data_IF_451441036236
#
_entry.id   IF_451441036236
#
_cell.length_a   1.000
_cell.length_b   1.000
_cell.length_c   1.000
_cell.angle_alpha   90.00
_cell.angle_beta   90.00
_cell.angle_gamma   90.00
#
_symmetry.space_group_name_H-M   'P 1'
#
loop_
_entity.id
_entity.type
_entity.pdbx_description
1 polymer ?
#
# COMPACT_ATOMS: atom_id res chain seq x y z
N UNK A 1 8.51 15.91 -10.51
CA UNK A 1 7.98 14.96 -11.81
C UNK A 1 8.38 13.83 -11.74
N UNK A 2 7.87 12.90 -11.19
CA UNK A 2 8.08 11.79 -10.35
C UNK A 2 7.18 11.17 -11.08
N UNK A 3 5.80 11.42 -11.11
CA UNK A 3 4.55 10.65 -11.47
C UNK A 3 4.20 10.13 -13.34
N UNK A 4 5.36 10.30 -14.23
CA UNK A 4 5.76 9.63 -14.91
C UNK A 4 6.54 8.39 -15.30
N UNK A 5 6.28 8.31 -14.45
CA UNK A 5 7.16 6.88 -14.58
C UNK A 5 6.97 5.15 -13.88
N UNK A 6 5.33 5.73 -13.48
CA UNK A 6 4.75 4.49 -13.19
C UNK A 6 4.04 3.68 -14.27
N UNK A 7 3.41 4.52 -15.35
CA UNK A 7 3.00 4.08 -16.52
C UNK A 7 4.10 2.94 -17.28
N UNK A 8 5.25 3.58 -17.27
CA UNK A 8 6.17 3.04 -17.87
C UNK A 8 6.66 1.75 -17.13
N UNK A 9 6.23 1.39 -15.88
CA UNK A 9 6.58 -0.22 -14.96
C UNK A 9 6.15 -0.73 -15.48
N UNK A 10 4.55 -0.52 -15.72
CA UNK A 10 3.41 -1.25 -16.10
C UNK A 10 3.53 -2.02 -17.60
N UNK A 11 3.98 -0.94 -18.58
CA UNK A 11 4.23 -1.24 -19.85
C UNK A 11 5.44 -2.13 -20.13
N UNK A 12 6.43 -2.27 -19.33
CA UNK A 12 7.03 -3.08 -19.47
C UNK A 12 6.78 -4.66 -18.96
N UNK A 13 6.37 -4.37 -17.77
CA UNK A 13 5.41 -5.90 -17.55
C UNK A 13 4.58 -6.46 -19.12
N UNK A 14 3.78 -5.60 -19.61
CA UNK A 14 2.81 -5.90 -21.38
C UNK A 14 3.94 -6.61 -22.08
N UNK A 15 4.66 -6.27 -22.45
CA UNK A 15 5.68 -6.25 -23.27
C UNK A 15 6.00 -7.97 -23.14
N UNK A 16 6.47 -8.64 -22.27
CA UNK A 16 6.69 -10.10 -21.98
C UNK A 16 5.53 -11.08 -22.05
N UNK A 17 4.36 -10.51 -22.31
CA UNK A 17 3.16 -11.52 -22.33
C UNK A 17 2.64 -12.16 -23.64
N UNK A 18 3.59 -12.23 -24.75
CA UNK A 18 3.07 -12.65 -25.63
C UNK A 18 3.67 -14.11 -26.18
N UNK A 19 3.66 -15.03 -25.56
CA UNK A 19 4.33 -16.37 -26.03
C UNK A 19 3.95 -17.33 -24.93
N UNK A 20 3.05 -18.12 -25.60
CA UNK A 20 2.81 -19.69 -24.50
C UNK A 20 3.56 -20.42 -24.52
N UNK A 21 4.52 -21.25 -23.58
CA UNK A 21 5.21 -22.16 -23.39
C UNK A 21 4.78 -22.74 -21.46
N UNK A 22 5.36 -24.21 -21.86
CA UNK A 22 4.88 -25.17 -20.69
C UNK A 22 5.47 -25.08 -19.37
N UNK A 23 4.39 -25.26 -18.67
CA UNK A 23 5.24 -25.43 -17.11
C UNK A 23 5.89 -26.72 -16.37
N UNK A 24 7.19 -26.02 -15.98
CA UNK A 24 7.63 -27.13 -14.92
C UNK A 24 6.75 -27.56 -13.71
N UNK A 25 7.21 -28.54 -12.76
CA UNK A 25 6.29 -28.71 -11.91
C UNK A 25 6.47 -28.17 -10.50
N UNK A 26 7.13 -27.31 -10.21
CA UNK A 26 7.49 -26.66 -9.20
C UNK A 26 7.37 -24.96 -8.89
N UNK A 27 7.49 -24.30 -10.57
CA UNK A 27 7.85 -23.58 -10.15
C UNK A 27 6.40 -22.17 -10.84
N UNK A 28 6.27 -21.64 -9.78
CA UNK A 28 4.71 -21.00 -9.87
C UNK A 28 4.91 -19.72 -11.08
N UNK A 29 3.92 -20.50 -11.89
CA UNK A 29 3.51 -19.75 -13.42
C UNK A 29 3.64 -18.03 -12.91
N UNK A 30 4.28 -17.38 -13.77
CA UNK A 30 3.95 -15.94 -14.20
C UNK A 30 2.41 -15.33 -13.65
N UNK A 31 1.49 -15.93 -13.97
CA UNK A 31 0.04 -15.82 -13.56
C UNK A 31 -0.16 -15.65 -12.11
N UNK A 32 0.81 -17.01 -11.75
CA UNK A 32 0.53 -17.36 -10.28
C UNK A 32 1.21 -16.00 -9.31
N UNK A 33 2.42 -15.30 -9.59
CA UNK A 33 3.20 -14.41 -9.13
C UNK A 33 2.47 -13.32 -9.12
N UNK A 34 1.86 -12.89 -10.40
CA UNK A 34 1.01 -11.97 -10.36
C UNK A 34 -0.36 -12.11 -9.21
N UNK A 35 -0.99 -13.04 -9.21
CA UNK A 35 -2.10 -13.61 -8.79
C UNK A 35 -1.14 -13.03 -6.83
N UNK A 36 0.05 -13.69 -6.66
CA UNK A 36 0.32 -13.25 -4.96
C UNK A 36 0.67 -11.92 -5.17
N UNK A 37 1.04 -11.23 -6.19
CA UNK A 37 1.65 -9.52 -6.14
C UNK A 37 0.56 -8.86 -5.85
N UNK A 38 -0.62 -9.06 -6.56
CA UNK A 38 -2.02 -8.71 -6.21
C UNK A 38 -2.80 -8.78 -5.40
N UNK A 39 -1.99 -10.15 -4.74
CA UNK A 39 -3.07 -10.14 -2.72
C UNK A 39 -2.37 -9.44 -1.97
N UNK A 40 -1.06 -9.62 -1.92
CA UNK A 40 -0.31 -8.51 -1.05
C UNK A 40 -0.38 -6.99 -1.45
N UNK A 41 -0.19 -6.33 -2.43
CA UNK A 41 -0.92 -4.88 -2.64
C UNK A 41 -2.17 -5.00 -1.73
N UNK A 42 -3.38 -6.00 -1.95
CA UNK A 42 -4.54 -5.88 -1.58
C UNK A 42 -4.44 -5.83 0.34
N UNK A 43 -3.36 -6.90 0.65
CA UNK A 43 -3.40 -7.15 2.42
C UNK A 43 -2.32 -5.68 2.42
N UNK A 44 -1.44 -5.03 1.96
CA UNK A 44 -0.92 -3.70 2.23
C UNK A 44 -1.46 -2.80 2.13
N UNK A 45 -3.14 -2.05 1.48
CA UNK A 45 -3.79 -0.92 1.17
C UNK A 45 -4.48 -1.56 2.89
N UNK A 46 -5.22 -2.84 3.25
CA UNK A 46 -5.75 -2.68 3.95
C UNK A 46 -4.73 -2.81 5.24
N UNK A 47 -3.93 -3.06 5.75
CA UNK A 47 -2.90 -2.52 6.86
C UNK A 47 -2.82 -1.04 6.94
N UNK A 48 -2.61 -0.43 6.30
CA UNK A 48 -2.34 0.58 5.87
C UNK A 48 -3.89 1.76 6.12
N UNK A 49 -4.92 0.77 6.19
CA UNK A 49 -6.14 1.39 6.27
C UNK A 49 -6.58 1.35 7.88
N UNK A 50 -5.95 -0.18 8.45
CA UNK A 50 -6.32 -0.62 10.03
C UNK A 50 -5.29 0.62 11.02
N UNK A 51 -4.00 1.06 10.10
CA UNK A 51 -3.11 1.37 10.90
C UNK A 51 -3.70 2.83 11.21
N UNK A 52 -4.12 3.56 10.21
CA UNK A 52 -4.77 4.85 10.39
C UNK A 52 -5.78 5.48 11.17
N UNK A 53 -6.54 4.17 10.93
CA UNK A 53 -8.02 3.88 11.77
C UNK A 53 -7.51 3.64 13.07
N UNK A 54 -6.88 3.10 13.45
CA UNK A 54 -6.40 2.60 14.86
C UNK A 54 -5.12 3.99 15.72
N UNK A 55 -4.33 4.58 14.52
CA UNK A 55 -3.80 5.89 15.14
C UNK A 55 -4.88 6.95 15.71
N UNK A 56 -5.70 7.47 14.41
CA UNK A 56 -6.49 8.49 14.34
C UNK A 56 -8.06 8.19 15.35
N UNK A 57 -8.35 7.29 15.92
CA UNK A 57 -8.51 6.63 16.28
C UNK A 57 -8.80 6.85 17.84
N UNK A 58 -7.11 6.28 18.10
CA UNK A 58 -6.65 6.68 19.33
C UNK A 58 -6.51 8.05 19.76
N UNK A 59 -6.30 9.18 18.69
CA UNK A 59 -6.10 10.79 18.49
C UNK A 59 -7.39 11.12 19.30
N UNK A 60 -8.39 10.66 18.42
CA UNK A 60 -9.62 11.19 18.55
C UNK A 60 -10.30 10.64 20.32
N UNK A 61 -10.18 9.64 20.48
CA UNK A 61 -10.61 9.30 22.31
C UNK A 61 -9.75 9.72 22.96
N UNK A 62 -8.72 10.66 22.98
CA UNK A 62 -8.22 11.72 24.00
C UNK A 62 -8.71 13.13 23.68
N UNK A 63 -9.46 13.39 22.79
CA UNK A 63 -10.04 15.05 22.55
C UNK A 63 -11.40 15.10 22.82
N UNK A 64 -11.41 15.75 23.41
CA UNK A 64 -13.07 16.14 23.78
C UNK A 64 -13.56 16.23 22.47
N UNK A 65 -14.69 15.32 22.32
CA UNK A 65 -15.69 15.18 21.46
C UNK A 65 -16.52 16.18 21.13
N UNK A 66 -16.15 17.20 21.47
CA UNK A 66 -17.20 18.41 21.34
C UNK A 66 -16.38 19.21 20.51
N UNK A 67 -15.21 19.45 20.44
CA UNK A 67 -14.00 20.04 19.34
C UNK A 67 -14.11 20.10 17.91
N UNK A 68 -14.12 20.71 17.07
CA UNK A 68 -13.33 20.73 15.85
C UNK A 68 -12.95 19.28 15.06
N UNK A 69 -11.51 19.82 15.64
CA UNK A 69 -10.91 18.36 15.78
C UNK A 69 -11.17 16.62 15.56
N UNK A 70 -11.69 16.61 17.20
CA UNK A 70 -12.47 15.39 17.03
C UNK A 70 -13.43 14.70 15.70
N UNK A 71 -14.53 15.75 15.50
CA UNK A 71 -15.45 15.75 14.31
C UNK A 71 -14.51 15.61 12.90
N UNK A 72 -13.84 16.57 12.69
CA UNK A 72 -12.55 16.08 11.44
C UNK A 72 -12.03 14.68 11.37
N UNK A 73 -11.49 14.41 12.74
CA UNK A 73 -10.86 13.02 12.76
C UNK A 73 -11.93 11.60 12.32
N UNK A 74 -13.35 12.13 13.23
CA UNK A 74 -15.08 11.28 12.70
C UNK A 74 -14.67 11.08 11.45
N UNK A 75 -14.84 12.39 10.25
CA UNK A 75 -14.91 12.52 8.75
C UNK A 75 -13.92 11.56 8.15
N UNK A 76 -12.41 11.80 8.55
CA UNK A 76 -11.62 10.77 7.92
C UNK A 76 -11.68 9.38 8.39
N UNK A 77 -11.82 8.98 9.70
CA UNK A 77 -11.88 7.74 9.94
C UNK A 77 -13.14 6.93 9.29
N UNK A 78 -14.27 7.92 8.94
CA UNK A 78 -15.59 7.05 8.38
C UNK A 78 -15.47 6.73 6.41
N UNK A 79 -14.44 7.57 6.27
CA UNK A 79 -13.99 7.52 4.43
C UNK A 79 -12.85 5.89 5.10
N UNK A 80 -11.84 6.24 5.80
CA UNK A 80 -11.10 4.90 5.81
C UNK A 80 -11.76 3.46 6.12
N UNK A 81 -12.68 3.40 7.23
CA UNK A 81 -13.69 2.16 7.03
C UNK A 81 -14.75 2.26 5.59
N UNK A 82 -14.89 3.14 4.90
CA UNK A 82 -15.41 2.86 3.81
C UNK A 82 -14.52 2.02 2.87
N UNK A 83 -12.79 2.81 2.90
CA UNK A 83 -12.09 2.23 1.97
C UNK A 83 -11.71 0.89 1.94
N UNK A 84 -11.74 0.28 3.32
CA UNK A 84 -11.27 -0.83 4.03
C UNK A 84 -12.20 -2.08 3.66
N UNK A 85 -13.81 -1.55 3.96
CA UNK A 85 -14.86 -2.83 2.95
C UNK A 85 -15.10 -2.60 1.76
N UNK A 86 -14.76 -1.79 0.92
CA UNK A 86 -14.22 -1.74 -0.71
C UNK A 86 -13.66 -3.48 -0.81
N UNK A 87 -14.67 -3.96 -1.61
CA UNK A 87 -13.86 -5.39 -2.47
C UNK A 87 -13.59 -5.22 -3.73
N UNK A 88 -14.10 -4.26 -4.45
CA UNK A 88 -12.99 -3.77 -5.75
C UNK A 88 -11.50 -3.16 -5.72
N UNK A 89 -10.52 -4.14 -6.16
CA UNK A 89 -9.23 -3.18 -5.78
C UNK A 89 -9.01 -1.73 -6.94
N UNK A 90 -9.39 -1.79 -7.80
CA UNK A 90 -9.63 -0.30 -8.64
C UNK A 90 -9.97 0.57 -8.11
N UNK A 91 -11.28 0.19 -7.99
CA UNK A 91 -12.05 1.31 -6.79
C UNK A 91 -11.23 1.55 -5.13
N UNK A 92 -10.99 0.44 -4.31
CA UNK A 92 -10.38 0.54 -3.38
C UNK A 92 -9.18 1.75 -3.18
N UNK A 93 -8.14 0.99 -4.51
CA UNK A 93 -6.78 2.04 -4.92
C UNK A 93 -6.93 3.22 -5.31
N UNK A 94 -7.91 4.00 -5.96
CA UNK A 94 -8.75 5.12 -6.38
C UNK A 94 -9.18 5.53 -5.14
N UNK A 95 -9.60 5.07 -3.81
CA UNK A 95 -10.47 5.72 -2.90
C UNK A 95 -8.79 5.70 -1.71
N UNK A 96 -8.06 4.73 -1.96
CA UNK A 96 -6.72 5.04 -1.35
C UNK A 96 -5.85 6.27 -1.52
N UNK A 97 -5.64 6.39 -2.79
CA UNK A 97 -5.11 7.80 -3.43
C UNK A 97 -6.08 9.03 -3.27
N UNK A 98 -7.17 9.08 -3.25
CA UNK A 98 -8.19 10.50 -2.67
C UNK A 98 -8.13 10.53 -1.75
N UNK A 99 -8.26 9.80 -0.62
CA UNK A 99 -7.86 9.83 0.68
C UNK A 99 -6.57 10.51 1.45
N UNK A 100 -5.72 9.88 0.53
CA UNK A 100 -4.09 10.78 0.92
C UNK A 100 -4.17 11.92 0.55
N UNK A 101 -4.20 12.34 -0.63
CA UNK A 101 -4.68 13.80 -1.68
C UNK A 101 -5.30 14.45 -0.15
N UNK A 102 -6.46 14.07 -0.26
CA UNK A 102 -7.38 14.98 0.74
C UNK A 102 -6.48 15.13 2.46
N UNK A 103 -5.84 13.79 2.61
CA UNK A 103 -4.74 13.98 4.12
C UNK A 103 -3.99 14.78 3.96
N UNK A 104 -3.19 15.08 2.93
CA UNK A 104 -2.28 16.09 2.76
C UNK A 104 -2.97 17.87 2.97
N UNK A 105 -3.90 17.71 2.69
CA UNK A 105 -4.67 19.31 2.81
C UNK A 105 -5.29 19.50 4.27
N UNK A 106 -4.93 18.28 5.02
CA UNK A 106 -5.62 18.42 6.34
C UNK A 106 -4.81 19.17 7.23
N UNK A 107 -5.60 19.74 8.44
CA UNK A 107 -4.48 20.46 9.38
C UNK A 107 -4.69 19.42 10.36
N UNK A 108 -4.88 18.14 10.20
CA UNK A 108 -5.10 16.83 11.53
C UNK A 108 -3.57 16.31 12.03
N UNK A 109 -2.72 16.61 11.76
CA UNK A 109 -0.99 16.47 12.26
C UNK A 109 -0.98 18.04 13.03
N UNK A 110 -1.48 19.28 12.41
CA UNK A 110 -0.80 20.21 12.72
C UNK A 110 -2.15 21.03 13.98
N UNK A 111 -1.73 21.60 15.18
CA UNK A 111 -2.39 21.80 16.29
C UNK A 111 -3.15 23.89 15.69
N UNK A 112 -4.49 23.75 16.28
CA UNK A 112 -5.18 24.82 16.29
C UNK A 112 -5.94 25.11 17.60
N UNK A 113 -4.97 25.86 18.55
CA UNK A 113 -5.54 25.91 20.15
C UNK A 113 -7.51 25.76 20.02
N UNK A 114 -8.05 26.79 19.37
CA UNK A 114 -9.33 26.91 19.52
C UNK A 114 -10.18 25.59 18.42
N UNK A 115 -9.23 24.52 17.78
CA UNK A 115 -9.85 23.31 17.27
C UNK A 115 -9.97 22.11 18.28
N UNK A 116 -8.87 22.24 19.16
CA UNK A 116 -8.29 20.73 19.42
C UNK A 116 -8.77 21.01 21.66
N UNK A 117 -8.74 22.69 21.96
CA UNK A 117 -8.34 22.72 23.24
C UNK A 117 -7.11 22.32 23.74
N UNK A 118 -6.23 22.01 22.94
CA UNK A 118 -4.97 21.72 23.49
C UNK A 118 -3.97 23.10 22.85
N UNK A 119 -2.91 23.07 23.89
CA UNK A 119 -1.64 23.79 23.54
C UNK A 119 -0.86 23.30 22.87
N UNK A 120 0.47 23.69 22.20
CA UNK A 120 0.80 22.57 20.93
C UNK A 120 1.67 21.45 21.53
N UNK A 121 2.39 22.08 22.28
CA UNK A 121 3.00 20.90 23.44
C UNK A 121 2.00 19.57 23.65
N UNK A 122 0.76 19.91 23.88
CA UNK A 122 -0.30 18.91 24.33
C UNK A 122 -0.92 18.09 23.36
N UNK A 123 -0.89 18.69 22.24
CA UNK A 123 -1.42 18.27 21.20
C UNK A 123 -0.31 17.13 20.43
N UNK A 124 0.81 17.89 20.39
CA UNK A 124 2.57 17.01 20.07
C UNK A 124 2.50 15.87 20.76
N UNK A 125 2.38 15.80 22.05
CA UNK A 125 2.73 14.97 23.38
C UNK A 125 1.83 13.72 22.93
N UNK A 126 0.37 14.28 22.55
CA UNK A 126 -1.04 13.26 22.15
C UNK A 126 -0.95 13.13 21.00
N UNK A 127 -0.42 13.42 19.24
CA UNK A 127 0.37 12.62 18.66
C UNK A 127 1.34 11.45 18.75
N UNK A 128 2.04 11.69 19.71
CA UNK A 128 3.41 10.92 20.00
C UNK A 128 3.24 10.05 21.30
N UNK A 129 1.85 9.83 21.79
CA UNK A 129 2.23 8.64 22.78
C UNK A 129 2.24 7.44 22.36
N UNK A 130 2.40 6.29 23.07
CA UNK A 130 3.56 5.25 23.26
C UNK A 130 2.58 4.39 22.57
N UNK A 131 1.29 4.14 22.44
CA UNK A 131 0.35 3.19 21.80
C UNK A 131 0.69 3.77 20.50
N UNK A 132 0.36 5.46 19.98
CA UNK A 132 0.85 5.61 18.71
C UNK A 132 2.18 5.11 17.73
N UNK A 133 2.89 5.45 19.04
CA UNK A 133 4.25 5.32 18.07
C UNK A 133 4.56 3.11 17.79
N UNK A 134 4.08 2.64 18.57
CA UNK A 134 4.15 0.86 18.13
C UNK A 134 3.21 1.19 17.20
N UNK A 135 1.78 1.60 16.86
CA UNK A 135 1.16 1.48 15.42
C UNK A 135 2.07 2.28 14.44
N UNK A 136 3.02 3.18 14.51
CA UNK A 136 3.37 3.57 13.34
C UNK A 136 4.58 2.38 13.23
N UNK A 137 5.39 2.10 14.32
CA UNK A 137 6.23 0.88 14.30
C UNK A 137 5.75 0.03 12.94
N UNK A 138 4.74 -0.79 13.45
CA UNK A 138 4.08 -1.51 12.82
C UNK A 138 3.78 -1.62 11.33
N UNK A 139 3.32 0.00 11.02
CA UNK A 139 3.18 0.48 9.63
C UNK A 139 4.24 0.00 9.01
N UNK A 140 5.49 0.77 9.31
CA UNK A 140 6.67 0.87 9.32
C UNK A 140 7.22 -0.64 8.76
N UNK A 141 6.48 -1.97 9.55
CA UNK A 141 7.16 -3.01 9.32
C UNK A 141 6.44 -3.76 8.32
N UNK A 142 5.13 -3.27 8.12
CA UNK A 142 3.77 -3.96 7.42
C UNK A 142 4.78 -3.26 6.29
N UNK A 143 4.86 -1.96 5.94
CA UNK A 143 5.66 -1.49 4.24
C UNK A 143 6.50 -2.05 4.16
N UNK A 144 7.76 -2.40 4.92
CA UNK A 144 9.29 -3.15 4.51
C UNK A 144 8.65 -4.31 4.06
N UNK A 145 7.79 -5.29 4.68
CA UNK A 145 7.59 -6.63 4.16
C UNK A 145 7.01 -6.89 2.96
N UNK A 146 6.19 -5.92 2.95
CA UNK A 146 5.69 -5.64 1.65
C UNK A 146 6.62 -5.38 0.04
N UNK A 147 7.59 -4.59 0.30
CA UNK A 147 8.30 -4.24 -0.61
C UNK A 147 9.90 -5.27 -0.70
N UNK A 148 9.80 -6.40 0.63
CA UNK A 148 10.68 -7.49 -0.16
C UNK A 148 10.02 -8.32 -0.67
N UNK A 149 8.73 -8.53 -0.44
CA UNK A 149 7.65 -9.92 -1.35
C UNK A 149 7.68 -9.41 -2.63
N UNK A 150 7.46 -7.97 -3.00
CA UNK A 150 7.31 -7.68 -4.11
C UNK A 150 8.87 -7.70 -4.79
N UNK A 151 10.42 -7.38 -3.99
CA UNK A 151 11.47 -7.63 -4.77
C UNK A 151 11.31 -8.99 -5.21
N UNK A 152 11.19 -9.99 -4.36
CA UNK A 152 11.31 -11.54 -4.51
C UNK A 152 10.66 -11.79 -5.66
N UNK A 153 8.91 -11.45 -5.86
CA UNK A 153 8.27 -11.81 -6.84
C UNK A 153 9.18 -11.01 -8.17
N UNK A 154 9.72 -9.83 -8.25
CA UNK A 154 9.80 -9.33 -9.26
C UNK A 154 11.59 -10.53 -9.65
N UNK A 155 12.16 -10.40 -8.96
CA UNK A 155 13.15 -11.78 -8.92
C UNK A 155 12.57 -13.02 -9.68
N UNK A 156 11.67 -13.18 -9.11
CA UNK A 156 11.61 -15.27 -9.80
C UNK A 156 10.40 -14.71 -10.93
N UNK A 157 10.01 -13.24 -11.72
CA UNK A 157 9.35 -13.13 -12.83
C UNK A 157 10.83 -13.03 -13.83
N UNK A 158 11.79 -12.33 -13.36
CA UNK A 158 13.12 -12.09 -14.14
C UNK A 158 13.64 -13.36 -14.47
N UNK A 159 13.52 -13.96 -13.62
CA UNK A 159 14.75 -15.81 -13.86
C UNK A 159 13.74 -16.60 -14.48
N UNK A 160 11.89 -16.61 -14.41
CA UNK A 160 11.23 -17.61 -15.28
C UNK A 160 11.50 -16.77 -16.65
N UNK A 161 11.78 -15.44 -17.20
CA UNK A 161 11.83 -14.76 -17.99
C UNK A 161 13.18 -15.10 -18.87
N UNK A 162 14.35 -15.30 -17.94
CA UNK A 162 15.48 -15.67 -18.05
C UNK A 162 15.52 -17.25 -18.61
N UNK A 163 15.24 -17.90 -18.35
CA UNK A 163 15.45 -19.74 -17.66
C UNK A 163 14.39 -19.75 -19.68
N UNK A 164 13.30 -19.14 -19.94
CA UNK A 164 12.52 -19.40 -21.14
C UNK A 164 13.48 -18.23 -22.15
N UNK A 165 14.12 -17.81 -22.48
CA UNK A 165 15.20 -17.46 -23.29
C UNK A 165 16.04 -18.42 -23.45
N UNK A 166 16.58 -18.98 -22.37
CA UNK A 166 18.07 -20.19 -22.95
C UNK A 166 17.17 -21.03 -23.75
N UNK A 167 16.27 -21.98 -22.92
CA UNK A 167 15.53 -22.81 -23.21
C UNK A 167 15.30 -22.61 -25.34
N UNK A 168 14.86 -21.78 -25.58
CA UNK A 168 14.76 -20.99 -26.59
C UNK A 168 15.92 -21.09 -27.68
N UNK A 169 16.78 -20.53 -27.13
CA UNK A 169 17.86 -20.55 -27.80
C UNK A 169 18.53 -21.76 -27.69
N UNK A 170 18.43 -22.82 -27.15
CA UNK A 170 19.26 -24.36 -27.07
C UNK A 170 18.68 -24.99 -28.23
N UNK A 171 17.09 -24.81 -28.13
CA UNK A 171 16.16 -25.65 -29.07
C UNK A 171 16.76 -24.98 -30.69
N UNK A 172 16.46 -23.53 -30.48
CA UNK A 172 16.96 -23.64 -32.06
C UNK A 172 18.55 -23.93 -32.16
N UNK A 173 19.46 -23.93 -31.41
CA UNK A 173 21.19 -24.24 -31.90
C UNK A 173 20.87 -26.18 -32.13
N UNK A 174 20.19 -26.73 -31.73
CA UNK A 174 19.79 -28.28 -31.90
C UNK A 174 19.24 -28.80 -33.88
N UNK A 175 18.69 -27.27 -34.26
CA UNK A 175 17.69 -27.49 -35.54
C UNK A 175 18.59 -27.17 -36.63
N UNK A 176 19.91 -26.32 -36.34
CA UNK A 176 20.83 -25.91 -37.26
C UNK A 176 22.36 -26.51 -37.14
#
# INVERSE_FOLDING_TARGET
MLYKRLPLILLVAQCLLAAPAPSQPNDLTQKQLEQEAHNETINLLNALFRAQIAYFGGVREKLDPKTKRSADIALYLSRLNAAIAEKDLDRKNTMWQDIFEEFNKTSLLSNRVEETGLSNSEYQALLTDKKLQEITKSFVVDVTTYFVKMAQYSGKVVKIGIDEYMSTFDDDKKKH
#
